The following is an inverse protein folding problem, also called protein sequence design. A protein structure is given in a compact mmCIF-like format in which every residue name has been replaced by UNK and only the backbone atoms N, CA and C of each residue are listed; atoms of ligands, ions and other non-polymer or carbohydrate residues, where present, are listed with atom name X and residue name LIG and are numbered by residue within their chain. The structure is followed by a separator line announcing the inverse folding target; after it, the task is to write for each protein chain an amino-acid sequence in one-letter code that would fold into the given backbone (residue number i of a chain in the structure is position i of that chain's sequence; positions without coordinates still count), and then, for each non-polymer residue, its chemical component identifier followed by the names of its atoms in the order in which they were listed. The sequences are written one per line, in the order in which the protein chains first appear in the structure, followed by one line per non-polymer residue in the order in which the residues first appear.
data_IF_494421069640
#
_entry.id   IF_494421069640
#
_cell.length_a   1.000
_cell.length_b   1.000
_cell.length_c   1.000
_cell.angle_alpha   90.00
_cell.angle_beta   90.00
_cell.angle_gamma   90.00
#
_symmetry.space_group_name_H-M   'P 1'
#
loop_
_entity.id
_entity.type
_entity.pdbx_description
1 polymer ?
#
# COMPACT_ATOMS: atom_id res chain seq x y z
N UNK A 1 -32.35 49.17 8.17
CA UNK A 1 -32.28 48.15 8.44
C UNK A 1 -31.95 46.85 7.69
N UNK A 2 -31.25 46.65 6.83
CA UNK A 2 -31.48 45.27 5.90
C UNK A 2 -30.28 44.13 6.49
N UNK A 3 -30.54 43.64 6.84
CA UNK A 3 -30.30 42.26 6.97
C UNK A 3 -29.70 40.94 5.74
N UNK A 4 -28.15 41.80 5.79
CA UNK A 4 -27.25 40.52 4.62
C UNK A 4 -27.21 38.62 5.17
N UNK A 5 -28.02 38.08 4.99
CA UNK A 5 -27.90 36.67 4.24
C UNK A 5 -26.57 36.58 3.75
N UNK A 6 -25.94 36.29 4.17
CA UNK A 6 -24.30 35.33 3.78
C UNK A 6 -25.49 33.78 4.00
N UNK A 7 -25.35 33.78 2.24
CA UNK A 7 -25.20 32.77 1.94
C UNK A 7 -24.14 31.65 1.76
N UNK A 8 -23.84 30.59 2.62
CA UNK A 8 -22.44 29.79 2.39
C UNK A 8 -22.64 28.83 1.28
N UNK A 9 -21.90 29.21 0.23
CA UNK A 9 -21.85 28.30 -1.10
C UNK A 9 -21.61 26.99 -0.25
N UNK A 10 -22.43 25.69 -0.40
CA UNK A 10 -21.64 24.77 -0.08
C UNK A 10 -21.48 24.35 -1.11
N UNK A 11 -20.19 23.79 -1.07
CA UNK A 11 -18.51 22.85 -1.94
C UNK A 11 -19.24 21.96 -2.08
N UNK A 12 -19.77 21.58 -3.84
CA UNK A 12 -19.93 20.11 -3.89
C UNK A 12 -18.84 19.47 -3.79
N UNK A 13 -18.66 18.58 -3.63
CA UNK A 13 -17.51 17.19 -3.65
C UNK A 13 -17.06 17.42 -4.73
N UNK A 14 -15.41 17.27 -4.82
CA UNK A 14 -14.84 16.89 -6.25
C UNK A 14 -15.48 15.71 -6.29
N UNK A 15 -15.36 15.00 -7.71
CA UNK A 15 -15.42 13.93 -8.05
C UNK A 15 -13.80 13.30 -8.02
N UNK A 16 -13.98 12.07 -7.98
CA UNK A 16 -12.85 11.25 -8.00
C UNK A 16 -11.55 11.83 -9.12
N UNK A 17 -11.61 12.28 -10.23
CA UNK A 17 -11.05 12.88 -11.17
C UNK A 17 -10.49 13.99 -10.93
N UNK A 18 -11.33 15.04 -10.32
CA UNK A 18 -10.44 16.30 -10.19
C UNK A 18 -9.91 15.91 -9.07
N UNK A 19 -10.26 15.18 -8.07
CA UNK A 19 -8.90 14.85 -6.69
C UNK A 19 -7.20 13.88 -7.24
N UNK A 20 -7.67 13.03 -8.60
CA UNK A 20 -6.59 12.98 -9.24
C UNK A 20 -5.64 13.88 -10.17
N UNK A 21 -6.08 14.65 -10.19
CA UNK A 21 -5.25 16.06 -11.54
C UNK A 21 -4.16 16.25 -10.76
N UNK A 22 -3.34 15.99 -9.56
CA UNK A 22 -2.18 16.29 -9.06
C UNK A 22 -1.33 14.92 -9.50
N UNK A 23 -1.87 13.55 -9.35
CA UNK A 23 -1.10 12.30 -9.67
C UNK A 23 -0.98 12.35 -11.08
N UNK A 24 -2.10 12.90 -12.12
CA UNK A 24 -1.74 12.80 -13.28
C UNK A 24 -0.95 13.79 -13.95
N UNK A 25 -0.64 15.05 -13.44
CA UNK A 25 0.19 15.74 -14.10
C UNK A 25 1.40 15.20 -13.62
N UNK A 26 2.42 14.86 -12.94
CA UNK A 26 3.17 14.53 -12.23
C UNK A 26 3.90 13.44 -13.01
N UNK A 27 2.70 12.76 -14.00
CA UNK A 27 3.16 11.29 -14.55
C UNK A 27 3.33 11.22 -15.70
N UNK A 28 4.10 10.42 -16.70
CA UNK A 28 3.88 10.48 -17.83
C UNK A 28 3.35 9.21 -18.38
N UNK A 29 2.25 8.79 -18.54
CA UNK A 29 1.79 7.52 -18.55
C UNK A 29 2.05 5.99 -19.87
N UNK A 30 2.87 7.31 -21.10
CA UNK A 30 3.38 6.95 -22.15
C UNK A 30 4.92 5.48 -21.92
N UNK A 31 5.44 6.24 -20.43
CA UNK A 31 7.04 6.03 -20.19
C UNK A 31 6.52 4.89 -18.41
N UNK A 32 5.77 5.33 -17.80
CA UNK A 32 5.44 4.59 -16.65
C UNK A 32 4.62 3.71 -17.02
N UNK A 33 3.97 2.30 -15.96
CA UNK A 33 3.37 0.92 -16.06
C UNK A 33 2.30 1.36 -14.90
N UNK A 34 2.55 2.66 -14.25
CA UNK A 34 1.49 2.91 -13.41
C UNK A 34 0.21 3.20 -13.71
N UNK A 35 -0.72 3.17 -13.04
CA UNK A 35 -2.52 2.96 -13.71
C UNK A 35 -2.52 4.35 -13.57
N UNK A 36 -3.52 4.99 -14.92
CA UNK A 36 -3.73 6.42 -15.07
C UNK A 36 -5.07 6.80 -14.12
N UNK A 37 -5.95 5.54 -13.99
CA UNK A 37 -6.94 5.50 -13.34
C UNK A 37 -8.19 5.92 -14.09
N UNK A 38 -9.64 5.81 -13.85
CA UNK A 38 -10.99 5.97 -14.05
C UNK A 38 -12.23 4.59 -14.00
N UNK A 39 -11.26 3.81 -13.36
CA UNK A 39 -12.23 2.26 -13.24
C UNK A 39 -13.18 2.43 -12.03
N UNK A 40 -14.36 2.74 -11.93
CA UNK A 40 -14.80 2.92 -10.93
C UNK A 40 -15.20 1.40 -9.94
N UNK A 41 -15.01 1.69 -8.74
CA UNK A 41 -14.73 0.10 -7.68
C UNK A 41 -16.38 -0.29 -7.55
N UNK A 42 -16.27 -1.85 -8.07
CA UNK A 42 -17.69 -2.20 -7.55
C UNK A 42 -17.89 -2.69 -5.68
N UNK A 43 -16.95 -2.66 -4.90
CA UNK A 43 -17.00 -3.28 -3.75
C UNK A 43 -17.28 -2.40 -2.48
N UNK A 44 -17.99 -2.49 -1.54
CA UNK A 44 -18.92 -2.14 -0.30
C UNK A 44 -17.74 -1.58 0.56
N UNK A 45 -16.75 -2.30 0.81
CA UNK A 45 -15.89 -2.47 1.44
C UNK A 45 -14.56 -1.40 0.82
N UNK A 46 -13.78 -0.67 2.13
CA UNK A 46 -12.64 0.24 1.42
C UNK A 46 -11.62 -0.61 1.78
N UNK A 47 -10.69 -0.32 0.77
CA UNK A 47 -9.34 -0.85 0.99
C UNK A 47 -8.11 -0.51 1.43
N UNK A 48 -7.17 -0.77 1.73
CA UNK A 48 -5.84 -0.21 1.88
C UNK A 48 -4.87 -1.04 1.47
N UNK A 49 -3.66 -0.24 1.13
CA UNK A 49 -2.25 -1.24 0.64
C UNK A 49 -1.39 -0.31 1.50
N UNK A 50 -0.49 -1.03 1.84
CA UNK A 50 1.12 -0.42 1.74
C UNK A 50 2.10 -1.27 1.19
N UNK A 51 2.61 -0.36 0.32
CA UNK A 51 3.63 -0.10 -1.10
C UNK A 51 4.92 0.19 0.14
N UNK A 52 6.29 -1.23 0.01
CA UNK A 52 7.47 -0.54 0.07
C UNK A 52 8.14 -0.61 -1.34
N UNK A 53 8.63 1.09 -0.90
CA UNK A 53 9.16 1.87 -2.47
C UNK A 53 10.23 1.87 -2.09
N UNK A 54 11.33 1.65 -3.17
CA UNK A 54 12.86 1.66 -3.30
C UNK A 54 12.63 2.75 -4.33
N UNK A 55 12.93 4.12 -3.55
CA UNK A 55 13.14 5.21 -5.01
C UNK A 55 14.23 5.66 -4.31
N UNK A 56 14.43 7.02 -4.42
CA UNK A 56 15.77 7.86 -4.06
C UNK A 56 16.49 7.58 -2.46
N UNK A 57 15.05 7.22 -1.55
CA UNK A 57 15.04 6.40 -0.55
C UNK A 57 14.41 5.78 -0.15
N UNK A 58 14.27 4.28 1.19
CA UNK A 58 13.52 3.55 1.14
C UNK A 58 12.52 3.76 2.27
N UNK A 59 11.09 3.94 1.75
CA UNK A 59 10.05 4.09 2.12
C UNK A 59 8.83 3.04 2.20
N UNK A 60 8.08 3.59 3.11
CA UNK A 60 6.36 2.78 2.83
C UNK A 60 5.39 3.46 2.55
N UNK A 61 4.66 3.25 1.49
CA UNK A 61 3.44 4.14 1.30
C UNK A 61 2.03 3.58 1.60
N UNK A 62 1.66 4.08 2.78
CA UNK A 62 -0.17 3.94 3.11
C UNK A 62 -1.20 4.15 2.31
N UNK A 63 -1.48 3.59 1.92
CA UNK A 63 -2.82 4.20 0.79
C UNK A 63 -3.98 3.71 1.81
N UNK A 64 -5.13 4.64 1.69
CA UNK A 64 -6.10 4.26 2.54
C UNK A 64 -7.39 5.07 1.60
N UNK A 65 -8.11 3.81 1.03
CA UNK A 65 -9.45 4.25 -0.59
C UNK A 65 -10.18 5.16 0.52
N UNK A 66 -10.70 6.60 0.34
CA UNK A 66 -11.81 7.21 0.33
C UNK A 66 -12.26 8.29 -0.65
N UNK A 67 -13.69 8.17 -0.59
CA UNK A 67 -14.49 8.84 -1.76
C UNK A 67 -14.13 8.48 -2.86
N UNK A 68 -13.78 7.48 -3.46
CA UNK A 68 -13.24 6.85 -5.29
C UNK A 68 -11.76 7.03 -5.21
N UNK A 69 -11.21 7.36 -4.56
CA UNK A 69 -9.16 7.66 -4.57
C UNK A 69 -8.77 6.86 -3.25
N UNK A 70 -7.48 6.73 -3.43
CA UNK A 70 -6.47 6.64 -2.20
C UNK A 70 -5.90 7.58 -1.70
N UNK A 71 -6.49 7.82 -0.62
CA UNK A 71 -5.15 8.74 0.43
C UNK A 71 -4.16 8.58 0.40
N UNK A 72 -2.87 8.90 0.41
CA UNK A 72 -1.62 8.12 0.19
C UNK A 72 -0.87 9.37 1.26
N UNK A 73 0.29 8.29 1.99
CA UNK A 73 1.03 8.87 2.93
C UNK A 73 2.70 8.17 2.81
N UNK A 74 3.45 9.07 2.63
CA UNK A 74 4.94 8.00 2.95
C UNK A 74 5.32 8.26 4.55
N UNK A 75 5.67 7.09 4.27
CA UNK A 75 6.36 6.39 5.76
C UNK A 75 7.47 6.00 6.26
N UNK A 76 8.55 6.89 6.25
CA UNK A 76 9.73 6.75 5.68
C UNK A 76 10.75 5.30 6.69
N UNK A 77 10.13 5.16 7.91
CA UNK A 77 10.17 3.92 8.77
C UNK A 77 9.58 2.38 8.53
N UNK A 78 8.61 2.95 7.88
CA UNK A 78 7.63 1.79 7.82
C UNK A 78 6.45 1.99 8.91
N UNK A 79 5.42 1.48 8.95
CA UNK A 79 4.63 0.62 10.35
C UNK A 79 5.50 0.29 11.25
N UNK A 80 4.76 0.56 12.55
CA UNK A 80 4.94 -0.26 13.59
C UNK A 80 4.03 -0.97 14.79
N UNK A 81 3.96 -2.15 15.04
CA UNK A 81 2.84 -2.72 15.57
C UNK A 81 3.33 -2.12 17.21
N UNK A 82 4.23 -1.68 17.45
CA UNK A 82 4.29 -1.18 19.04
C UNK A 82 3.71 0.29 19.01
N UNK A 83 3.00 0.33 20.30
CA UNK A 83 1.98 1.35 20.54
C UNK A 83 2.85 2.58 20.81
N UNK A 84 3.94 2.71 21.20
CA UNK A 84 4.61 3.50 22.10
C UNK A 84 5.39 4.11 20.49
N UNK A 85 5.49 3.73 19.48
CA UNK A 85 6.15 3.86 18.46
C UNK A 85 5.32 5.07 17.47
N UNK A 86 5.38 6.24 17.28
CA UNK A 86 5.14 6.71 16.58
C UNK A 86 6.06 7.27 15.18
N UNK A 87 5.47 7.17 13.71
CA UNK A 87 5.85 6.94 12.70
C UNK A 87 5.53 8.30 12.25
N UNK A 88 6.71 9.09 11.43
CA UNK A 88 5.91 10.09 10.67
C UNK A 88 5.59 9.75 9.06
N UNK A 89 4.33 10.00 8.64
CA UNK A 89 3.65 10.16 7.61
C UNK A 89 3.27 11.43 7.20
N UNK A 90 4.23 11.32 6.00
CA UNK A 90 3.99 12.83 4.93
C UNK A 90 3.04 12.66 3.62
N UNK A 91 1.71 13.55 3.95
CA UNK A 91 0.85 13.16 2.91
C UNK A 91 1.10 13.49 1.31
N UNK A 92 1.22 13.07 0.49
CA UNK A 92 1.30 13.18 -0.61
C UNK A 92 0.07 13.19 -1.45
N UNK A 93 0.17 13.47 -2.55
CA UNK A 93 -0.98 13.10 -3.73
C UNK A 93 -1.87 12.12 -3.63
N UNK A 94 -3.42 12.19 -4.01
CA UNK A 94 -4.22 10.95 -3.99
C UNK A 94 -4.03 10.22 -5.10
N UNK A 95 -3.87 8.78 -4.57
CA UNK A 95 -3.57 7.89 -5.87
C UNK A 95 -5.39 7.09 -6.63
N UNK A 96 -5.12 6.31 -7.81
CA UNK A 96 -6.12 5.92 -8.43
C UNK A 96 -6.17 4.58 -7.29
N UNK A 97 -7.00 4.30 -7.30
CA UNK A 97 -8.01 2.93 -6.87
C UNK A 97 -6.89 1.35 -7.64
N UNK A 98 -6.63 1.45 -8.28
CA UNK A 98 -6.25 0.72 -8.99
C UNK A 98 -4.79 0.30 -8.55
N UNK A 99 -4.30 1.56 -8.52
CA UNK A 99 -2.57 1.29 -7.56
C UNK A 99 -2.78 0.78 -6.77
N UNK A 100 -3.80 0.10 -6.03
CA UNK A 100 -3.43 -0.96 -4.90
C UNK A 100 -3.04 -2.16 -5.73
N UNK A 101 -3.00 -2.79 -6.76
CA UNK A 101 -2.41 -3.55 -7.43
C UNK A 101 -1.07 -3.57 -7.88
N UNK A 102 -0.90 -2.33 -7.91
CA UNK A 102 1.10 -1.75 -8.96
C UNK A 102 1.80 -2.61 -7.90
N UNK A 103 2.60 -3.13 -8.55
CA UNK A 103 3.95 -3.99 -8.03
C UNK A 103 4.57 -3.77 -9.03
N UNK A 104 5.93 -3.23 -9.32
CA UNK A 104 6.82 -3.19 -10.30
C UNK A 104 7.83 -2.29 -10.15
N UNK A 105 8.91 -1.92 -11.66
CA UNK A 105 9.50 -0.76 -11.29
C UNK A 105 9.45 0.29 -12.02
N UNK A 106 8.78 1.43 -11.43
CA UNK A 106 8.57 2.93 -12.42
C UNK A 106 10.59 3.20 -12.55
N UNK A 107 10.18 3.80 -13.98
CA UNK A 107 11.91 3.85 -14.92
C UNK A 107 12.68 4.97 -14.15
N UNK A 108 13.71 5.05 -14.08
CA UNK A 108 14.77 5.96 -13.37
C UNK A 108 14.31 7.46 -14.45
N UNK A 109 14.38 8.52 -13.38
CA UNK A 109 13.77 9.94 -14.27
C UNK A 109 12.70 10.07 -14.11
N UNK A 110 11.43 9.32 -14.28
CA UNK A 110 9.78 9.26 -13.34
C UNK A 110 10.16 9.85 -12.11
N UNK A 111 8.73 10.37 -12.03
CA UNK A 111 7.98 11.30 -10.88
C UNK A 111 7.96 9.82 -9.59
N UNK A 112 8.87 9.55 -8.80
CA UNK A 112 8.78 7.72 -8.13
C UNK A 112 9.08 7.36 -8.64
N UNK A 113 10.69 7.25 -9.73
CA UNK A 113 11.22 6.60 -10.25
C UNK A 113 11.94 5.39 -9.17
N UNK A 114 11.76 3.82 -9.52
CA UNK A 114 12.20 2.93 -8.19
C UNK A 114 11.33 2.01 -7.76
N UNK A 115 11.91 1.05 -7.77
CA UNK A 115 11.19 -0.47 -7.18
C UNK A 115 10.16 -0.31 -6.28
N UNK A 116 8.79 -0.98 -6.55
CA UNK A 116 7.37 -0.93 -5.69
C UNK A 116 7.15 -2.26 -5.55
N UNK A 117 6.73 -2.62 -4.47
CA UNK A 117 6.70 -3.80 -3.51
C UNK A 117 5.11 -3.88 -2.83
N UNK A 118 4.34 -4.70 -3.63
CA UNK A 118 2.55 -4.76 -2.72
C UNK A 118 3.17 -5.65 -1.00
N UNK A 119 3.65 -4.62 0.19
CA UNK A 119 4.18 -5.15 1.23
C UNK A 119 2.66 -5.74 2.25
N UNK A 120 1.59 -4.95 1.93
CA UNK A 120 0.62 -5.40 2.72
C UNK A 120 -1.02 -4.82 1.80
N UNK A 121 -1.97 -5.74 2.20
CA UNK A 121 -3.13 -5.31 1.63
C UNK A 121 -4.06 -6.19 2.28
N UNK A 122 -5.31 -4.97 2.66
CA UNK A 122 -6.39 -5.92 2.60
C UNK A 122 -7.88 -4.42 2.42
N UNK A 123 -9.01 -4.86 3.92
CA UNK A 123 -9.67 -3.56 4.12
C UNK A 123 -9.56 -3.16 4.90
N UNK A 124 -10.02 -1.59 5.04
CA UNK A 124 -10.13 -0.98 6.64
C UNK A 124 -11.71 -0.58 6.78
N UNK A 125 -11.87 -0.29 8.35
CA UNK A 125 -12.94 0.23 8.88
C UNK A 125 -12.92 1.57 9.64
N UNK A 126 -13.50 1.92 9.78
CA UNK A 126 -13.69 3.08 11.03
C UNK A 126 -13.54 2.71 11.91
N UNK A 127 -12.19 3.16 12.62
CA UNK A 127 -12.11 2.90 14.05
C UNK A 127 -13.00 4.13 15.41
N UNK A 128 -13.77 5.01 15.27
CA UNK A 128 -14.43 5.98 16.11
C UNK A 128 -15.76 5.54 16.09
N UNK A 129 -16.36 6.49 17.24
CA UNK A 129 -17.68 6.16 17.54
C UNK A 129 -18.86 7.32 16.74
N UNK A 130 -18.48 7.68 15.67
CA UNK A 130 -19.52 8.10 14.76
C UNK A 130 -20.75 6.88 14.19
N UNK A 131 -21.72 7.49 14.60
CA UNK A 131 -22.60 6.23 13.90
C UNK A 131 -23.03 5.87 12.02
N UNK A 132 -22.34 7.14 11.23
CA UNK A 132 -22.11 6.92 9.74
C UNK A 132 -20.54 6.52 9.89
N UNK A 133 -20.19 5.50 9.48
CA UNK A 133 -18.74 5.07 9.56
C UNK A 133 -17.77 6.03 8.44
N UNK A 134 -18.72 6.46 7.40
CA UNK A 134 -18.33 6.90 6.14
C UNK A 134 -18.14 8.43 6.26
N UNK A 135 -19.00 8.79 7.53
CA UNK A 135 -19.29 10.64 7.41
C UNK A 135 -17.69 10.90 8.29
N UNK A 136 -17.85 10.11 10.34
CA UNK A 136 -16.88 9.45 10.53
C UNK A 136 -15.57 9.31 9.97
N UNK A 137 -14.89 8.68 8.94
CA UNK A 137 -13.61 8.90 8.17
C UNK A 137 -13.31 10.32 7.32
N UNK A 138 -14.66 10.79 6.84
CA UNK A 138 -14.45 12.10 6.89
C UNK A 138 -14.20 13.57 7.21
N UNK A 139 -15.05 13.19 8.12
CA UNK A 139 -14.80 13.72 9.55
C UNK A 139 -13.17 14.20 10.17
N UNK A 140 -13.23 13.00 10.10
CA UNK A 140 -11.50 12.31 10.69
C UNK A 140 -10.49 13.44 10.19
N UNK A 141 -10.55 12.48 8.40
CA UNK A 141 -9.40 12.97 8.20
C UNK A 141 -9.74 14.21 8.10
N UNK A 142 -10.74 14.97 7.30
CA UNK A 142 -11.01 16.81 7.76
C UNK A 142 -10.33 17.50 8.78
N UNK A 143 -10.59 17.26 10.15
CA UNK A 143 -10.02 17.27 11.54
C UNK A 143 -8.42 17.07 11.18
N UNK A 144 -7.85 15.99 11.54
CA UNK A 144 -6.72 15.47 11.47
C UNK A 144 -6.75 14.37 12.48
N UNK A 145 -7.88 13.80 12.83
CA UNK A 145 -7.60 12.62 13.95
C UNK A 145 -8.52 11.51 12.84
N UNK A 146 -7.40 10.55 11.74
CA UNK A 146 -8.14 9.69 11.23
C UNK A 146 -8.29 8.34 12.07
N UNK A 147 -9.01 8.24 12.56
CA UNK A 147 -9.26 6.70 13.26
C UNK A 147 -9.42 5.49 12.15
N UNK A 148 -8.71 4.34 12.44
CA UNK A 148 -9.28 2.87 11.37
C UNK A 148 -8.72 1.98 11.92
N UNK A 149 -9.44 0.51 11.46
CA UNK A 149 -9.29 -0.51 11.94
C UNK A 149 -8.74 -1.50 10.66
N UNK A 150 -7.14 -1.51 10.56
CA UNK A 150 -6.86 -2.95 9.75
C UNK A 150 -7.40 -3.59 9.55
N UNK A 151 -7.59 -4.43 8.18
CA UNK A 151 -7.77 -5.79 7.90
C UNK A 151 -6.98 -6.55 7.09
N UNK A 152 -5.28 -6.30 7.23
CA UNK A 152 -4.53 -6.66 6.42
C UNK A 152 -3.94 -8.37 6.43
N UNK A 153 -3.00 -8.52 5.57
CA UNK A 153 -2.11 -9.80 5.83
C UNK A 153 -1.30 -10.12 6.74
N UNK A 154 -0.98 -8.63 7.60
CA UNK A 154 0.43 -8.35 7.92
C UNK A 154 -0.07 -7.45 9.29
N UNK A 155 -0.77 -6.48 8.75
CA UNK A 155 -1.53 -5.30 9.76
C UNK A 155 -2.65 -5.57 10.03
N UNK A 156 -2.97 -5.04 11.24
CA UNK A 156 -4.63 -5.78 12.43
C UNK A 156 -4.92 -4.50 12.70
N UNK A 157 -5.97 -4.52 13.44
CA UNK A 157 -6.54 -3.92 14.65
C UNK A 157 -6.69 -2.56 14.53
N UNK A 158 -6.28 -1.83 15.53
CA UNK A 158 -6.84 -0.16 15.35
C UNK A 158 -5.68 0.85 15.32
N UNK A 159 -6.08 1.86 13.95
CA UNK A 159 -4.49 2.76 14.04
C UNK A 159 -5.28 3.94 14.02
N UNK A 160 -4.25 4.89 14.37
CA UNK A 160 -5.02 6.54 14.09
C UNK A 160 -3.82 6.93 13.43
N UNK A 161 -4.62 7.93 12.47
CA UNK A 161 -3.28 8.88 11.48
C UNK A 161 -3.68 10.77 12.38
N UNK A 162 -3.01 11.23 13.20
CA UNK A 162 -3.17 12.18 13.78
C UNK A 162 -1.89 13.54 12.71
N UNK A 163 -2.64 13.98 12.48
CA UNK A 163 -1.89 15.31 11.72
C UNK A 163 -1.24 16.49 12.61
N UNK A 164 0.07 16.86 12.86
CA UNK A 164 0.34 17.62 13.36
C UNK A 164 0.67 19.09 13.11
N UNK A 165 1.77 19.06 12.34
CA UNK A 165 2.38 20.37 11.35
C UNK A 165 2.46 20.16 9.71
N UNK A 166 2.62 21.24 8.71
CA UNK A 166 3.34 21.17 7.56
C UNK A 166 4.62 21.45 7.47
N UNK A 167 5.43 20.56 6.61
CA UNK A 167 6.73 20.93 6.23
C UNK A 167 6.92 22.53 6.12
N UNK A 168 8.12 22.71 5.84
CA UNK A 168 8.84 23.98 5.08
C UNK A 168 8.38 24.05 3.80
N UNK A 169 7.57 23.78 3.31
CA UNK A 169 6.92 22.82 1.52
C UNK A 169 5.73 23.27 1.81
N UNK A 170 5.09 23.42 2.96
CA UNK A 170 3.51 23.46 3.12
C UNK A 170 2.40 21.75 3.30
N UNK A 171 3.50 20.65 2.73
CA UNK A 171 2.84 19.77 2.99
C UNK A 171 2.63 19.24 4.55
N UNK A 172 1.29 18.87 4.39
CA UNK A 172 0.70 18.00 5.92
C UNK A 172 2.00 16.93 6.67
N UNK A 173 2.44 17.31 7.56
CA UNK A 173 2.91 16.41 8.21
C UNK A 173 1.51 15.49 9.30
N UNK A 174 1.72 14.07 8.98
CA UNK A 174 0.72 13.07 10.08
C UNK A 174 1.91 12.07 11.17
N UNK A 175 1.13 11.34 12.13
CA UNK A 175 2.13 10.88 13.09
C UNK A 175 0.78 9.23 12.85
N UNK A 176 1.70 8.40 12.16
CA UNK A 176 0.93 7.25 12.12
C UNK A 176 1.31 6.34 13.59
N UNK A 177 0.49 5.47 14.15
CA UNK A 177 0.12 5.08 15.37
C UNK A 177 -0.29 3.96 15.54
N UNK A 178 -0.38 2.63 15.69
CA UNK A 178 -0.59 1.45 16.74
C UNK A 178 -1.34 1.65 17.93
N UNK A 179 -2.76 1.80 18.07
CA UNK A 179 -3.33 1.83 19.05
C UNK A 179 -3.39 0.42 19.92
N UNK A 180 -3.22 0.27 21.18
CA UNK A 180 -3.34 -0.67 22.39
C UNK A 180 -4.50 -1.77 22.17
N UNK A 181 -4.24 -2.81 21.42
CA UNK A 181 -4.95 -3.95 21.36
C UNK A 181 -4.12 -5.56 21.10
N UNK A 182 -5.46 -6.22 20.62
CA UNK A 182 -4.67 -7.99 20.77
C UNK A 182 -3.91 -8.24 19.44
N UNK A 183 -3.42 -7.06 18.83
CA UNK A 183 -2.03 -7.04 17.45
C UNK A 183 -1.54 -5.93 17.88
N UNK A 184 -1.19 -5.61 19.35
CA UNK A 184 0.01 -4.36 19.07
C UNK A 184 1.09 -5.64 19.90
N UNK A 185 2.04 -5.49 19.04
CA UNK A 185 3.57 -6.06 19.45
C UNK A 185 4.43 -4.99 19.86
N UNK A 186 4.60 -4.98 20.89
CA UNK A 186 5.98 -3.84 21.50
C UNK A 186 7.30 -4.46 21.59
N UNK A 187 7.86 -3.54 20.80
CA UNK A 187 9.35 -3.88 20.76
C UNK A 187 9.44 -4.58 19.06
N UNK A 188 8.50 -4.67 18.41
CA UNK A 188 8.65 -5.75 17.15
C UNK A 188 9.27 -4.66 15.96
N UNK A 189 10.36 -5.40 15.12
CA UNK A 189 10.32 -4.87 14.00
C UNK A 189 9.34 -5.64 12.66
N UNK A 190 8.03 -5.37 12.42
CA UNK A 190 7.45 -5.81 11.66
C UNK A 190 7.85 -5.82 10.04
N UNK A 191 8.74 -4.60 10.14
CA UNK A 191 9.21 -4.13 8.68
C UNK A 191 10.81 -5.05 8.60
N UNK A 192 11.13 -5.18 9.55
CA UNK A 192 12.22 -6.15 9.38
C UNK A 192 11.89 -7.56 8.81
N UNK A 193 10.67 -7.93 9.36
CA UNK A 193 10.25 -9.43 9.55
C UNK A 193 9.64 -10.02 8.29
N UNK A 194 9.57 -8.99 7.52
CA UNK A 194 8.65 -8.87 6.53
C UNK A 194 8.87 -8.66 5.35
N UNK A 195 10.05 -9.69 3.86
CA UNK A 195 11.07 -8.70 3.19
C UNK A 195 10.32 -9.18 1.96
N UNK A 196 8.97 -9.99 1.46
CA UNK A 196 8.37 -10.46 0.32
C UNK A 196 6.99 -9.70 0.16
N UNK A 197 6.58 -9.56 -1.03
CA UNK A 197 5.60 -8.92 -1.53
C UNK A 197 4.23 -10.20 -1.28
N UNK A 198 3.09 -9.89 -0.40
CA UNK A 198 1.86 -10.27 -0.21
C UNK A 198 1.24 -10.27 -1.55
N UNK A 199 1.83 -10.08 -2.57
CA UNK A 199 0.79 -10.57 -3.51
C UNK A 199 1.44 -11.67 -4.81
N UNK A 200 3.15 -11.34 -4.52
CA UNK A 200 3.14 -12.25 -5.84
C UNK A 200 4.53 -13.47 -5.21
N UNK A 201 4.69 -13.29 -3.93
CA UNK A 201 5.82 -13.64 -2.58
C UNK A 201 7.09 -13.25 -3.27
N UNK A 202 7.43 -12.07 -4.10
CA UNK A 202 8.74 -11.77 -4.14
C UNK A 202 9.36 -10.54 -3.73
N UNK A 203 11.04 -10.94 -3.30
CA UNK A 203 11.40 -9.90 -2.72
C UNK A 203 12.13 -8.36 -3.58
N UNK A 204 12.12 -7.72 -3.25
CA UNK A 204 12.49 -6.18 -3.96
C UNK A 204 13.31 -6.22 -5.13
N UNK A 205 14.58 -7.22 -4.81
CA UNK A 205 15.46 -7.69 -5.98
C UNK A 205 14.76 -8.15 -6.89
N UNK A 206 14.05 -9.40 -6.73
CA UNK A 206 13.47 -10.38 -7.52
C UNK A 206 12.23 -9.11 -8.73
N UNK A 207 11.74 -8.23 -8.18
CA UNK A 207 10.78 -6.74 -8.83
C UNK A 207 11.80 -6.37 -9.43
N UNK A 208 12.71 -5.94 -9.02
CA UNK A 208 13.69 -5.05 -9.44
C UNK A 208 14.56 -5.66 -10.89
N UNK A 209 14.57 -6.98 -10.75
CA UNK A 209 15.34 -7.29 -11.86
C UNK A 209 14.37 -8.41 -12.98
N UNK A 210 13.07 -7.67 -13.12
CA UNK A 210 12.56 -7.77 -14.29
C UNK A 210 11.84 -9.01 -14.42
N UNK A 211 11.95 -10.16 -13.46
CA UNK A 211 11.10 -10.78 -14.02
C UNK A 211 9.56 -11.11 -13.61
N UNK A 212 9.34 -9.96 -13.53
CA UNK A 212 7.48 -9.42 -12.97
C UNK A 212 6.91 -9.63 -14.10
N UNK A 213 5.50 -9.86 -14.08
CA UNK A 213 4.49 -9.81 -15.20
C UNK A 213 4.35 -8.24 -14.80
N UNK A 214 5.03 -7.91 -15.94
CA UNK A 214 4.98 -6.35 -16.62
C UNK A 214 3.26 -6.04 -16.49
N UNK A 215 2.62 -4.99 -15.39
CA UNK A 215 1.80 -4.90 -15.45
C UNK A 215 0.74 -3.98 -16.25
N UNK A 216 0.40 -3.90 -17.39
CA UNK A 216 -0.24 -3.36 -18.33
C UNK A 216 -1.76 -2.43 -18.38
N UNK A 217 -1.92 -1.41 -17.71
CA UNK A 217 -2.97 -0.89 -17.35
C UNK A 217 -3.68 -0.66 -18.83
N UNK A 218 -3.49 -1.08 -19.59
CA UNK A 218 -4.37 -0.55 -20.96
C UNK A 218 -4.78 -1.61 -21.49
N UNK A 219 -4.11 -2.83 -21.50
CA UNK A 219 -4.86 -4.05 -22.00
C UNK A 219 -6.10 -4.37 -21.72
N UNK A 220 -6.71 -4.18 -22.33
CA UNK A 220 -8.68 -5.20 -22.14
C UNK A 220 -8.03 -6.89 -22.16
N UNK A 221 -8.71 -7.25 -21.66
CA UNK A 221 -8.80 -9.01 -20.99
C UNK A 221 -9.00 -9.88 -22.07
N UNK A 222 -8.06 -9.97 -23.14
CA UNK A 222 -8.40 -10.46 -24.84
C UNK A 222 -6.95 -10.89 -24.92
N UNK A 223 -5.76 -11.17 -24.41
CA UNK A 223 -5.02 -12.46 -24.32
C UNK A 223 -4.37 -12.73 -23.27
N UNK A 224 -4.75 -13.41 -22.95
CA UNK A 224 -4.27 -14.41 -21.90
C UNK A 224 -4.66 -15.88 -21.88
N UNK A 225 -4.79 -16.71 -23.22
CA UNK A 225 -4.81 -17.57 -23.44
C UNK A 225 -4.25 -18.21 -24.72
N UNK A 226 -2.86 -18.08 -24.91
CA UNK A 226 -2.47 -19.09 -26.20
C UNK A 226 -0.75 -18.96 -25.67
N UNK A 227 -0.16 -19.79 -24.55
CA UNK A 227 1.00 -20.40 -24.72
C UNK A 227 0.72 -21.92 -23.52
N UNK A 228 0.11 -22.90 -24.54
CA UNK A 228 0.33 -24.21 -24.08
C UNK A 228 1.70 -24.82 -24.42
N UNK A 229 2.37 -24.83 -23.99
CA UNK A 229 3.61 -25.65 -23.53
C UNK A 229 3.26 -27.10 -23.87
N UNK A 230 3.58 -27.86 -25.35
CA UNK A 230 3.76 -29.25 -24.71
C UNK A 230 5.01 -29.73 -23.80
N UNK A 231 4.41 -30.66 -23.51
CA UNK A 231 5.61 -31.58 -22.71
C UNK A 231 6.18 -32.08 -23.47
N UNK A 232 7.65 -31.82 -23.09
CA UNK A 232 8.95 -32.65 -23.65
C UNK A 232 9.19 -34.22 -22.86
N UNK A 233 9.49 -34.91 -23.72
CA UNK A 233 9.23 -36.36 -23.55
C UNK A 233 10.31 -36.86 -22.44
N UNK A 234 10.67 -37.82 -21.61
CA UNK A 234 11.20 -38.45 -20.61
C UNK A 234 12.24 -38.79 -21.40
N UNK A 235 13.55 -38.44 -20.61
CA UNK A 235 14.81 -39.26 -20.88
C UNK A 235 14.83 -39.96 -19.20
N UNK A 236 15.71 -40.71 -18.93
CA UNK A 236 15.63 -41.61 -18.25
C UNK A 236 16.77 -41.54 -17.14
N UNK A 237 16.70 -41.87 -15.59
CA UNK A 237 17.46 -41.63 -14.22
C UNK A 237 18.60 -42.69 -13.88
N UNK A 238 19.65 -42.15 -14.10
CA UNK A 238 20.22 -42.79 -12.86
C UNK A 238 20.21 -42.66 -11.16
N UNK A 239 20.07 -43.85 -10.88
CA UNK A 239 19.86 -43.70 -9.30
C UNK A 239 21.05 -43.60 -8.51
N UNK A 240 21.23 -42.63 -7.32
CA UNK A 240 22.44 -42.54 -6.60
C UNK A 240 21.69 -41.77 -5.68
N UNK A 241 22.14 -42.47 -4.26
CA UNK A 241 22.24 -42.63 -2.57
C UNK A 241 22.05 -41.16 -1.63
N UNK A 242 21.20 -41.45 -0.90
CA UNK A 242 21.22 -40.78 0.32
C UNK A 242 22.27 -39.72 0.70
N UNK A 243 21.97 -38.26 0.95
CA UNK A 243 23.07 -37.76 2.19
C UNK A 243 22.18 -37.02 2.60
N UNK A 244 21.78 -37.01 4.51
CA UNK A 244 20.99 -36.44 4.76
C UNK A 244 21.24 -34.97 5.21
N UNK A 245 20.66 -34.03 5.64
CA UNK A 245 20.71 -32.82 5.20
C UNK A 245 21.68 -32.10 6.64
N UNK A 246 22.59 -30.98 6.13
CA UNK A 246 22.75 -30.09 7.02
C UNK A 246 21.91 -29.83 8.67
N UNK A 247 20.61 -29.67 8.10
CA UNK A 247 19.72 -29.35 9.17
C UNK A 247 19.16 -30.49 10.02
N UNK A 248 19.40 -32.10 9.76
CA UNK A 248 19.27 -32.89 10.78
C UNK A 248 20.49 -33.50 11.64
N UNK A 249 21.73 -32.65 11.05
CA UNK A 249 22.89 -33.31 11.89
C UNK A 249 22.74 -31.92 12.96
N UNK A 250 22.21 -30.84 12.84
CA UNK A 250 22.15 -29.91 14.03
C UNK A 250 21.55 -30.28 14.97
N UNK A 251 20.31 -30.25 14.84
CA UNK A 251 19.63 -31.12 15.93
C UNK A 251 19.77 -32.55 16.89
N UNK A 252 20.65 -33.45 16.08
CA UNK A 252 21.21 -34.43 16.64
C UNK A 252 22.20 -33.86 18.37
N UNK A 253 22.30 -32.80 18.37
CA UNK A 253 23.80 -32.21 18.96
C UNK A 253 23.21 -31.74 20.81
N UNK A 254 21.83 -31.68 20.04
CA UNK A 254 21.22 -30.84 21.62
C UNK A 254 20.52 -31.42 22.50
N UNK A 255 20.54 -33.05 22.47
CA UNK A 255 19.62 -33.91 23.89
C UNK A 255 21.16 -34.79 24.24
N UNK A 256 22.54 -34.25 24.48
CA UNK A 256 23.34 -35.01 25.90
C UNK A 256 23.89 -34.01 26.29
#
# INVERSE_FOLDING_TARGET
MAKKTSSAKKSTPEGPEAKLAEYRKKRDFSRTAEPAGGRARKSQRLAFVIQKHAASHLHYDLRLELDGVMKSWAVPKGPSLDPSVKRLAMQVEDHPIEYNSFEGTIPKGEYGGGTVMLWDRGTYSYGGTNPDPLDGLRGGYKKGDFKFVLNGKRLQGSWVLVRTRSDARGQPQWLLIKHKDEYAEPGSDVTAEHLTSVASGRTMEEIAGGQSRVWHSNRGEKEADSHKEKPAAHAGLPSGKSGGSAYERLMARRNR
#
